data_IF_309128143035
#
_entry.id   IF_309128143035
#
_cell.length_a   1.000
_cell.length_b   1.000
_cell.length_c   1.000
_cell.angle_alpha   90.00
_cell.angle_beta   90.00
_cell.angle_gamma   90.00
#
_symmetry.space_group_name_H-M   'P 1'
#
loop_
_entity.id
_entity.type
_entity.pdbx_description
1 polymer ?
#
# COMPACT_ATOMS: atom_id res chain seq x y z
N UNK A 1 2.40 -35.04 -36.17
CA UNK A 1 2.80 -35.44 -34.95
C UNK A 1 3.04 -34.62 -33.94
N UNK A 2 1.92 -34.79 -33.18
CA UNK A 2 1.91 -34.56 -31.53
C UNK A 2 0.80 -35.41 -30.57
N UNK A 3 1.39 -35.96 -29.63
CA UNK A 3 0.44 -36.93 -28.96
C UNK A 3 0.03 -36.61 -27.68
N UNK A 4 -1.68 -35.99 -27.26
CA UNK A 4 -1.86 -35.41 -25.76
C UNK A 4 -1.79 -36.26 -25.08
N UNK A 5 -0.76 -36.53 -24.16
CA UNK A 5 -1.27 -38.01 -23.26
C UNK A 5 -1.80 -37.64 -22.01
N UNK A 6 -3.28 -37.60 -21.60
CA UNK A 6 -3.58 -38.00 -20.20
C UNK A 6 -2.92 -38.44 -19.51
N UNK A 7 -2.49 -37.73 -17.97
CA UNK A 7 -2.39 -38.39 -16.33
C UNK A 7 -2.72 -37.61 -15.64
N UNK A 8 -4.08 -38.03 -15.43
CA UNK A 8 -4.30 -37.52 -13.92
C UNK A 8 -4.04 -38.40 -12.82
N UNK A 9 -3.44 -37.34 -12.09
CA UNK A 9 -2.42 -38.14 -10.88
C UNK A 9 -3.10 -36.97 -9.56
N UNK A 10 -4.03 -37.89 -9.21
CA UNK A 10 -4.95 -37.22 -7.98
C UNK A 10 -4.29 -38.38 -6.56
N UNK A 11 -3.53 -37.87 -6.00
CA UNK A 11 -3.39 -38.63 -4.33
C UNK A 11 -4.00 -37.62 -3.68
N UNK A 12 -4.73 -38.50 -2.82
CA UNK A 12 -5.87 -38.15 -1.61
C UNK A 12 -4.89 -38.21 0.06
N UNK A 13 -5.59 -37.47 0.96
CA UNK A 13 -5.48 -37.99 2.50
C UNK A 13 -4.44 -36.95 3.43
N UNK A 14 -5.15 -36.55 4.41
CA UNK A 14 -4.69 -36.26 5.69
C UNK A 14 -4.11 -35.04 5.88
N UNK A 15 -4.06 -34.49 6.86
CA UNK A 15 -4.29 -34.36 8.27
C UNK A 15 -5.20 -33.35 8.97
N UNK A 16 -6.09 -33.80 9.72
CA UNK A 16 -7.10 -32.71 10.44
C UNK A 16 -6.05 -32.94 12.25
N UNK A 17 -5.73 -31.42 12.60
CA UNK A 17 -5.87 -30.96 14.27
C UNK A 17 -6.84 -29.38 14.46
N UNK A 18 -6.75 -29.45 15.76
CA UNK A 18 -8.19 -28.97 16.14
C UNK A 18 -7.69 -27.88 17.23
N UNK A 19 -8.40 -26.78 16.72
CA UNK A 19 -8.95 -25.84 18.22
C UNK A 19 -7.67 -25.05 18.90
N UNK A 20 -7.86 -23.67 19.39
CA UNK A 20 -7.42 -23.24 20.38
C UNK A 20 -8.53 -21.48 19.89
N UNK A 21 -9.45 -21.65 20.79
CA UNK A 21 -10.19 -20.86 21.14
C UNK A 21 -9.90 -19.99 22.89
N UNK A 22 -9.72 -18.86 22.62
CA UNK A 22 -9.24 -18.02 23.90
C UNK A 22 -10.09 -16.75 24.08
N UNK A 23 -11.36 -17.37 25.16
CA UNK A 23 -12.17 -15.89 25.49
C UNK A 23 -11.44 -15.48 26.58
N UNK A 24 -11.05 -13.66 26.62
CA UNK A 24 -10.73 -13.30 27.49
C UNK A 24 -11.75 -12.20 27.96
N UNK A 25 -12.59 -12.16 29.32
CA UNK A 25 -13.18 -10.89 29.75
C UNK A 25 -12.61 -11.05 31.40
N UNK A 26 -12.35 -9.88 31.64
CA UNK A 26 -13.81 -9.42 32.98
C UNK A 26 -12.63 -8.00 33.65
N UNK A 27 -13.49 -7.00 33.77
CA UNK A 27 -13.92 -5.79 34.86
C UNK A 27 -12.02 -4.92 35.05
N UNK A 28 -12.02 -4.01 35.08
CA UNK A 28 -11.37 -3.22 35.73
C UNK A 28 -12.15 -1.95 35.80
N UNK A 29 -13.28 -1.57 37.22
CA UNK A 29 -13.77 -1.11 37.87
C UNK A 29 -13.30 0.34 38.78
N UNK A 30 -13.26 1.37 38.45
CA UNK A 30 -12.72 2.47 39.27
C UNK A 30 -13.25 3.82 39.43
N UNK A 31 -14.18 3.98 40.58
CA UNK A 31 -14.60 5.22 40.87
C UNK A 31 -13.63 6.38 41.98
N UNK A 32 -14.76 7.62 41.83
CA UNK A 32 -15.42 8.50 41.03
C UNK A 32 -15.38 10.20 41.36
N UNK A 33 -15.68 10.55 40.23
CA UNK A 33 -15.81 12.25 40.46
C UNK A 33 -16.62 12.74 39.84
N UNK A 34 -17.44 13.36 40.28
CA UNK A 34 -18.85 14.23 39.97
C UNK A 34 -17.89 15.73 39.70
N UNK A 35 -19.40 17.10 39.57
CA UNK A 35 -20.33 16.37 38.96
C UNK A 35 -20.38 17.98 37.69
N UNK A 36 -21.22 18.17 36.28
CA UNK A 36 -21.66 19.03 35.75
C UNK A 36 -21.98 20.67 36.55
N UNK A 37 -21.45 21.62 35.79
CA UNK A 37 -22.94 21.99 34.81
C UNK A 37 -22.43 22.60 33.48
N UNK A 38 -24.02 21.99 32.47
CA UNK A 38 -24.29 23.05 31.28
C UNK A 38 -23.44 24.18 30.89
N UNK A 39 -23.22 24.13 29.57
CA UNK A 39 -23.50 24.63 28.77
C UNK A 39 -23.04 24.42 27.21
N UNK A 40 -24.12 24.06 26.31
CA UNK A 40 -23.82 24.26 24.56
C UNK A 40 -24.21 22.60 23.84
N UNK A 41 -25.72 23.01 23.73
CA UNK A 41 -25.51 21.57 22.48
C UNK A 41 -25.82 22.00 21.18
N UNK A 42 -24.41 20.82 20.84
CA UNK A 42 -23.94 21.17 19.27
C UNK A 42 -23.62 19.46 18.91
N UNK A 43 -24.60 18.43 19.21
CA UNK A 43 -24.46 17.12 17.72
C UNK A 43 -23.87 17.56 16.89
N UNK A 44 -22.74 16.86 16.51
CA UNK A 44 -21.70 16.66 15.14
C UNK A 44 -20.70 16.22 15.40
N UNK A 45 -20.50 14.71 15.81
CA UNK A 45 -19.29 13.90 16.19
C UNK A 45 -19.41 12.98 14.85
N UNK A 46 -18.22 14.00 14.04
CA UNK A 46 -17.58 13.52 12.62
C UNK A 46 -16.80 13.93 12.72
N UNK A 47 -16.00 13.27 14.07
CA UNK A 47 -14.50 13.68 13.78
C UNK A 47 -13.78 11.94 12.61
N UNK A 48 -13.71 12.54 11.61
CA UNK A 48 -13.03 11.88 10.86
C UNK A 48 -11.64 12.08 11.16
N UNK A 49 -11.12 10.74 11.63
CA UNK A 49 -9.62 10.73 11.84
C UNK A 49 -9.08 9.91 10.97
N UNK A 50 -8.93 10.73 9.98
CA UNK A 50 -7.94 10.94 8.93
C UNK A 50 -6.37 10.50 9.80
N UNK A 51 -6.12 9.61 9.63
CA UNK A 51 -4.63 9.85 10.18
C UNK A 51 -3.95 10.63 9.87
N UNK A 52 -2.99 11.29 10.81
CA UNK A 52 -2.10 12.20 10.20
C UNK A 52 -1.26 12.29 9.95
N UNK A 53 -0.83 12.12 8.52
CA UNK A 53 0.41 11.90 8.11
C UNK A 53 1.14 12.60 8.08
N UNK A 54 2.34 11.57 9.11
CA UNK A 54 3.96 12.37 9.73
C UNK A 54 4.11 13.36 8.86
N UNK A 55 3.88 14.88 9.61
CA UNK A 55 4.14 15.94 8.61
C UNK A 55 5.99 15.81 8.41
N UNK A 56 6.35 15.89 7.15
CA UNK A 56 7.33 15.54 6.90
C UNK A 56 8.30 16.92 7.17
N UNK A 57 9.05 16.98 7.96
CA UNK A 57 9.78 18.30 8.69
C UNK A 57 10.69 18.80 7.24
N UNK A 58 10.55 20.49 6.83
CA UNK A 58 10.69 20.84 5.48
C UNK A 58 12.37 21.08 5.96
N UNK A 59 13.37 20.40 5.79
CA UNK A 59 14.53 20.69 5.76
C UNK A 59 15.66 19.51 6.26
N UNK A 60 14.96 18.31 6.74
CA UNK A 60 15.61 17.25 6.80
C UNK A 60 15.76 16.43 5.48
N UNK A 61 17.04 16.35 5.63
CA UNK A 61 17.48 15.62 3.99
C UNK A 61 17.25 13.73 4.29
N UNK A 62 16.39 13.78 3.77
CA UNK A 62 15.69 12.45 3.56
C UNK A 62 16.84 11.54 3.25
N UNK A 63 17.60 10.72 4.19
CA UNK A 63 18.29 9.70 4.06
C UNK A 63 17.56 8.44 3.72
N UNK A 64 18.23 7.58 2.29
CA UNK A 64 17.34 6.52 2.05
C UNK A 64 17.68 5.84 2.94
N UNK A 65 16.15 5.00 3.39
CA UNK A 65 16.49 3.63 4.97
C UNK A 65 16.68 2.57 3.76
N UNK A 66 16.27 2.42 2.37
CA UNK A 66 16.97 1.27 1.71
C UNK A 66 16.72 1.21 -0.11
N UNK A 67 17.53 0.50 -0.41
CA UNK A 67 17.86 0.43 -1.77
C UNK A 67 18.21 -0.75 -2.23
N UNK A 68 17.56 -1.23 -2.61
CA UNK A 68 17.00 -2.73 -3.93
C UNK A 68 15.98 -2.82 -4.73
N UNK A 69 15.92 -4.10 -5.11
CA UNK A 69 14.99 -4.46 -5.71
C UNK A 69 13.47 -4.15 -5.39
N UNK A 70 12.27 -4.01 -5.92
CA UNK A 70 10.82 -4.80 -5.24
C UNK A 70 10.80 -6.24 -5.14
N UNK A 71 11.00 -6.95 -4.32
CA UNK A 71 10.83 -8.07 -4.09
C UNK A 71 9.83 -8.66 -2.78
N UNK A 72 9.64 -10.17 -2.42
CA UNK A 72 9.06 -10.51 -1.53
C UNK A 72 9.68 -10.33 0.50
N UNK A 73 11.07 -9.63 0.05
CA UNK A 73 11.61 -9.62 1.44
C UNK A 73 11.48 -7.98 1.46
N UNK A 74 11.35 -7.60 0.54
CA UNK A 74 11.08 -6.13 1.09
C UNK A 74 9.58 -5.61 1.05
N UNK A 75 8.77 -6.55 0.34
CA UNK A 75 7.26 -6.62 0.30
C UNK A 75 7.03 -6.83 2.01
N UNK A 76 7.37 -7.47 2.35
CA UNK A 76 7.40 -8.45 3.70
C UNK A 76 7.49 -7.23 4.89
N UNK A 77 8.82 -6.42 4.68
CA UNK A 77 9.25 -5.74 5.71
C UNK A 77 8.79 -4.41 4.98
N UNK A 78 8.04 -4.05 4.22
CA UNK A 78 7.37 -2.94 4.18
C UNK A 78 6.57 -2.01 5.08
N UNK A 79 6.27 -2.44 5.80
CA UNK A 79 5.07 -1.83 6.93
C UNK A 79 6.58 -1.15 7.77
N UNK A 80 8.04 -1.46 8.20
CA UNK A 80 8.78 -1.32 8.66
C UNK A 80 9.63 0.29 8.05
N UNK A 81 9.35 0.40 6.70
CA UNK A 81 9.70 1.37 6.21
C UNK A 81 8.51 2.31 6.19
N UNK A 82 7.81 2.69 6.40
CA UNK A 82 6.16 3.83 6.88
C UNK A 82 6.95 5.23 7.35
N UNK A 83 6.74 6.02 6.32
CA UNK A 83 6.87 7.06 6.69
C UNK A 83 8.69 7.68 6.02
N UNK A 84 9.39 6.59 5.52
CA UNK A 84 10.45 6.59 5.45
C UNK A 84 10.89 6.53 3.45
N UNK A 85 11.97 7.22 3.06
CA UNK A 85 12.43 7.19 1.94
C UNK A 85 12.97 6.27 1.36
N UNK A 86 12.90 5.60 0.58
CA UNK A 86 13.48 3.93 -0.25
C UNK A 86 13.83 4.02 -1.84
N UNK A 87 14.74 3.70 -2.19
CA UNK A 87 14.71 3.23 -3.81
C UNK A 87 14.90 2.34 -4.35
N UNK A 88 13.36 1.60 -5.21
CA UNK A 88 13.47 0.45 -5.65
C UNK A 88 13.05 0.34 -6.81
N UNK A 89 14.05 -0.71 -7.53
CA UNK A 89 14.29 -1.44 -8.60
C UNK A 89 13.27 -2.23 -9.05
N UNK A 90 12.34 -2.29 -10.04
CA UNK A 90 11.70 -3.15 -10.70
C UNK A 90 10.51 -2.59 -11.93
N UNK A 91 9.77 -3.40 -12.71
CA UNK A 91 9.16 -3.33 -13.52
C UNK A 91 7.27 -2.45 -13.50
N UNK A 92 7.36 -1.43 -14.57
CA UNK A 92 6.56 -0.73 -14.65
C UNK A 92 5.62 -2.08 -15.49
N UNK A 93 4.21 -2.53 -15.16
CA UNK A 93 2.91 -3.19 -15.21
C UNK A 93 2.20 -2.30 -15.88
N UNK A 94 1.52 -1.31 -15.25
CA UNK A 94 0.46 -0.44 -15.50
C UNK A 94 0.74 1.26 -15.45
N UNK A 95 0.45 2.09 -15.76
CA UNK A 95 0.98 3.68 -16.08
C UNK A 95 -0.12 4.42 -16.22
N UNK A 96 -0.86 5.29 -15.55
CA UNK A 96 -1.61 6.18 -15.56
C UNK A 96 -1.12 7.87 -15.66
N UNK A 97 -0.25 8.05 -17.01
CA UNK A 97 0.08 8.91 -16.82
C UNK A 97 -0.45 10.99 -16.48
N UNK A 98 -1.70 10.87 -16.75
CA UNK A 98 -2.79 11.84 -16.79
C UNK A 98 -2.67 12.10 -14.87
N UNK A 99 -2.85 11.00 -14.29
CA UNK A 99 -2.47 11.13 -12.73
C UNK A 99 -0.87 11.18 -12.25
N UNK A 100 0.04 10.58 -12.86
CA UNK A 100 1.28 10.39 -12.30
C UNK A 100 1.57 9.55 -11.57
N UNK A 101 0.91 8.64 -11.54
CA UNK A 101 0.55 7.06 -10.76
C UNK A 101 1.15 5.87 -11.64
N UNK A 102 1.75 5.10 -11.35
CA UNK A 102 2.52 3.78 -11.99
C UNK A 102 2.46 2.40 -11.15
N UNK A 103 2.25 0.90 -11.57
CA UNK A 103 2.47 0.10 -10.88
C UNK A 103 3.83 -0.32 -10.91
N UNK A 104 4.34 -0.55 -9.81
CA UNK A 104 5.62 -1.70 -10.04
C UNK A 104 5.71 -3.04 -9.57
N UNK A 105 5.94 -3.60 -10.21
CA UNK A 105 6.13 -5.55 -9.95
C UNK A 105 7.35 -5.93 -9.74
N UNK A 106 7.68 -7.03 -8.90
CA UNK A 106 8.97 -7.83 -9.32
C UNK A 106 8.88 -8.81 -10.97
N UNK A 107 9.93 -8.28 -11.80
CA UNK A 107 10.02 -9.18 -13.14
C UNK A 107 10.59 -10.78 -12.88
N UNK A 108 11.26 -11.33 -11.28
CA UNK A 108 11.01 -12.59 -11.29
C UNK A 108 9.81 -13.22 -10.00
N UNK A 109 8.93 -12.41 -9.71
CA UNK A 109 8.20 -13.49 -8.94
C UNK A 109 6.59 -12.51 -9.22
N UNK A 110 6.32 -12.82 -10.89
CA UNK A 110 4.98 -11.55 -11.35
C UNK A 110 3.38 -12.44 -10.34
N UNK A 111 2.97 -12.76 -9.64
CA UNK A 111 2.59 -13.39 -8.12
C UNK A 111 2.36 -12.11 -7.06
N UNK A 112 3.85 -11.49 -7.23
CA UNK A 112 3.70 -10.70 -6.20
C UNK A 112 2.59 -9.61 -5.92
N UNK A 113 2.21 -9.46 -4.77
CA UNK A 113 1.14 -8.03 -4.81
C UNK A 113 1.88 -6.83 -5.72
N UNK A 114 0.98 -5.87 -6.25
CA UNK A 114 1.36 -5.15 -7.21
C UNK A 114 1.95 -3.10 -6.39
N UNK A 115 3.18 -3.16 -6.48
CA UNK A 115 3.31 -1.53 -5.46
C UNK A 115 2.55 -0.67 -6.01
N UNK A 116 1.60 0.17 -5.77
CA UNK A 116 1.32 1.21 -6.67
C UNK A 116 2.36 2.73 -5.70
N UNK A 117 2.80 3.50 -7.09
CA UNK A 117 3.67 4.14 -7.43
C UNK A 117 2.72 5.89 -7.51
N UNK A 118 3.00 6.85 -6.37
CA UNK A 118 2.28 7.92 -6.93
C UNK A 118 3.77 8.53 -6.77
N UNK A 119 3.66 9.31 -7.93
CA UNK A 119 4.81 10.12 -8.03
C UNK A 119 3.96 11.92 -8.25
N UNK A 120 5.21 12.63 -8.19
CA UNK A 120 5.09 14.20 -7.89
C UNK A 120 4.94 14.69 -9.27
N UNK A 121 5.67 14.00 -10.04
CA UNK A 121 5.59 14.50 -11.59
C UNK A 121 5.61 13.45 -12.46
N UNK A 122 4.91 13.34 -13.50
CA UNK A 122 4.87 12.93 -15.27
C UNK A 122 6.08 12.34 -15.07
N UNK A 123 6.29 10.43 -15.14
CA UNK A 123 7.52 10.50 -15.80
C UNK A 123 7.62 10.27 -17.20
N UNK A 124 8.04 11.38 -18.34
CA UNK A 124 8.21 10.99 -19.41
C UNK A 124 8.92 10.05 -20.35
N UNK A 125 9.61 9.39 -19.92
CA UNK A 125 10.42 7.98 -19.78
C UNK A 125 10.02 6.80 -19.41
N UNK A 126 8.66 7.03 -18.30
CA UNK A 126 8.32 5.82 -18.51
C UNK A 126 6.82 5.17 -19.14
N UNK A 127 7.29 3.67 -19.35
CA UNK A 127 6.84 2.85 -20.18
C UNK A 127 6.21 1.44 -19.88
N UNK A 128 5.33 1.04 -20.03
CA UNK A 128 4.96 -0.24 -19.43
C UNK A 128 5.69 -1.41 -20.33
N UNK A 129 6.42 -2.46 -19.56
CA UNK A 129 7.15 -3.53 -19.22
C UNK A 129 8.54 -3.24 -18.86
N UNK A 130 9.10 -1.55 -19.40
CA UNK A 130 9.99 -1.15 -19.08
C UNK A 130 10.84 -1.73 -17.44
N UNK A 131 11.59 -1.42 -16.89
CA UNK A 131 12.40 -1.95 -15.92
C UNK A 131 12.94 0.01 -15.16
N UNK A 132 12.23 -0.06 -13.93
CA UNK A 132 12.80 1.71 -13.40
C UNK A 132 13.19 1.66 -12.57
N UNK A 133 14.10 2.20 -11.67
CA UNK A 133 14.71 3.03 -10.13
C UNK A 133 13.46 3.75 -9.50
N UNK A 134 12.78 3.78 -8.89
CA UNK A 134 11.86 4.69 -8.12
C UNK A 134 12.25 4.92 -6.33
N UNK A 135 12.28 6.52 -6.65
CA UNK A 135 12.92 7.06 -5.26
C UNK A 135 11.70 7.92 -4.80
N UNK A 136 11.33 7.12 -3.38
CA UNK A 136 10.03 8.08 -3.31
C UNK A 136 9.63 7.45 -1.68
N UNK A 137 9.11 7.88 -0.54
CA UNK A 137 8.30 7.77 0.32
C UNK A 137 7.45 6.35 0.33
N UNK A 138 7.54 5.46 1.54
CA UNK A 138 6.56 4.92 1.83
C UNK A 138 5.22 4.90 2.74
N UNK A 139 4.23 5.59 2.19
CA UNK A 139 3.02 5.27 3.15
C UNK A 139 2.65 4.54 3.35
N UNK A 140 1.22 4.25 4.10
CA UNK A 140 0.38 3.17 4.53
C UNK A 140 -1.13 3.51 4.28
N UNK A 141 -1.56 2.88 3.81
CA UNK A 141 -3.26 2.97 3.44
C UNK A 141 -3.74 3.82 2.65
N UNK A 142 -3.52 3.56 1.55
CA UNK A 142 -3.60 4.74 0.42
C UNK A 142 -5.02 4.90 0.39
N UNK A 143 -5.35 5.68 -0.18
CA UNK A 143 -6.62 6.48 -0.25
C UNK A 143 -6.88 6.59 -2.08
N UNK A 144 -7.75 6.54 -2.77
CA UNK A 144 -7.40 6.82 -4.13
C UNK A 144 -8.06 8.52 -4.14
N UNK A 145 -7.66 9.14 -4.70
CA UNK A 145 -7.96 10.93 -5.06
C UNK A 145 -9.43 10.64 -5.16
N UNK A 146 -10.64 11.17 -4.92
CA UNK A 146 -12.17 11.60 -5.37
C UNK A 146 -12.01 12.50 -6.08
N UNK A 147 -11.60 12.03 -7.29
CA UNK A 147 -12.27 13.33 -8.74
C UNK A 147 -13.75 13.26 -9.00
N UNK A 148 -14.18 14.34 -8.82
CA UNK A 148 -15.59 14.25 -9.03
C UNK A 148 -16.41 13.89 -10.20
N UNK A 149 -15.46 13.55 -11.08
CA UNK A 149 -15.58 12.73 -12.92
C UNK A 149 -15.90 11.34 -12.62
N UNK A 150 -16.68 11.03 -12.00
CA UNK A 150 -17.55 9.14 -12.19
C UNK A 150 -17.31 9.06 -13.61
N UNK A 151 -16.54 9.16 -14.69
CA UNK A 151 -16.53 8.56 -16.05
C UNK A 151 -15.61 8.42 -17.07
N UNK A 152 -13.96 8.49 -16.19
CA UNK A 152 -12.79 7.88 -16.75
C UNK A 152 -12.86 6.40 -16.43
N UNK A 153 -12.17 5.74 -17.76
CA UNK A 153 -11.83 4.07 -17.37
C UNK A 153 -10.55 4.08 -16.09
N UNK A 154 -9.99 5.05 -16.15
CA UNK A 154 -8.98 5.11 -15.06
C UNK A 154 -9.23 5.14 -13.37
N UNK A 155 -10.77 5.33 -13.14
CA UNK A 155 -11.24 4.84 -11.80
C UNK A 155 -11.12 3.42 -11.06
N UNK A 156 -11.30 2.50 -11.99
CA UNK A 156 -10.84 1.47 -11.55
C UNK A 156 -8.92 1.28 -11.66
N UNK A 157 -8.24 1.63 -12.05
CA UNK A 157 -6.86 1.58 -11.17
C UNK A 157 -6.44 1.64 -9.68
N UNK A 158 -7.25 2.25 -8.93
CA UNK A 158 -6.67 2.84 -7.74
C UNK A 158 -7.51 1.79 -6.53
N UNK A 159 -8.50 1.06 -6.92
CA UNK A 159 -9.33 0.22 -6.04
C UNK A 159 -9.02 -0.80 -5.65
N UNK A 160 -7.76 -1.65 -6.43
CA UNK A 160 -7.35 -2.63 -6.05
C UNK A 160 -6.36 -2.18 -5.18
N UNK A 161 -5.88 -1.12 -4.89
CA UNK A 161 -4.35 -0.10 -4.04
C UNK A 161 -5.03 0.25 -3.02
N UNK A 162 -6.84 0.46 -2.91
CA UNK A 162 -7.15 1.32 -1.95
C UNK A 162 -6.83 0.28 -0.26
N UNK A 163 -6.06 1.21 0.74
CA UNK A 163 -5.70 0.43 1.81
C UNK A 163 -4.30 -0.22 2.01
N UNK A 164 -4.28 -0.15 0.81
CA UNK A 164 -2.68 -0.84 0.51
C UNK A 164 -1.58 0.06 0.84
N UNK A 165 -0.26 -0.15 1.43
CA UNK A 165 1.17 0.67 1.25
C UNK A 165 1.44 1.12 0.16
N UNK A 166 1.97 2.02 -0.51
CA UNK A 166 2.19 2.86 -1.61
C UNK A 166 3.49 3.71 -1.49
N UNK A 167 4.50 3.76 -2.60
CA UNK A 167 4.87 4.46 -3.22
C UNK A 167 4.37 6.43 -3.01
N UNK A 168 4.82 7.12 -2.50
CA UNK A 168 4.61 8.97 -2.67
C UNK A 168 5.68 9.69 -2.62
N UNK A 169 5.27 10.91 -3.77
CA UNK A 169 6.07 12.09 -3.91
C UNK A 169 7.56 10.84 -5.03
N UNK A 170 7.29 10.32 -5.26
CA UNK A 170 8.18 9.25 -5.99
C UNK A 170 8.49 10.15 -7.14
N UNK A 171 10.31 9.97 -7.51
CA UNK A 171 10.74 10.38 -9.04
C UNK A 171 11.39 9.33 -9.37
N UNK A 172 11.72 8.96 -10.55
CA UNK A 172 13.03 8.56 -11.34
C UNK A 172 14.12 8.43 -11.13
N UNK A 173 15.36 7.68 -10.33
CA UNK A 173 16.37 8.05 -9.73
C UNK A 173 17.15 8.75 -11.04
N UNK A 174 17.66 10.00 -10.89
CA UNK A 174 18.21 10.63 -12.00
C UNK A 174 19.66 10.64 -11.76
N UNK A 175 20.12 9.60 -12.86
CA UNK A 175 21.80 9.96 -12.77
C UNK A 175 22.78 11.00 -13.05
#
# INVERSE_FOLDING_TARGET
MNTTHRLLRSRKLATAVALATAAGATAGCGTSGSPEPDRGTATGTGAESSPAQPGQTPGEQATVAYTGPYDEDFRADMASYAGQQVSLTGQITDLVPSRSALVLTDPENPDLDPLLVSARFAFPDAEEGTAVDVTGTVQENFQAPVDQDDMDEEAGFYDRHVGQPYLDQAGLGTE
#
